data_IF_696124370049
#
_entry.id   IF_696124370049
#
_cell.length_a   1.000
_cell.length_b   1.000
_cell.length_c   1.000
_cell.angle_alpha   90.00
_cell.angle_beta   90.00
_cell.angle_gamma   90.00
#
_symmetry.space_group_name_H-M   'P 1'
#
loop_
_entity.id
_entity.type
_entity.pdbx_description
1 polymer ?
#
# COMPACT_ATOMS: atom_id res chain seq x y z
N UNK A 1 58.67 36.79 13.17
CA UNK A 1 57.73 37.19 13.81
C UNK A 1 56.74 37.54 13.22
N UNK A 2 56.86 38.82 12.03
CA UNK A 2 55.55 38.98 11.11
C UNK A 2 54.96 38.43 10.26
N UNK A 3 56.50 36.89 9.61
CA UNK A 3 55.40 35.65 9.05
C UNK A 3 54.63 34.94 9.74
N UNK A 4 54.77 34.79 10.87
CA UNK A 4 54.41 33.71 11.91
C UNK A 4 53.22 34.27 12.05
N UNK A 5 52.84 35.43 12.24
CA UNK A 5 50.91 36.47 12.28
C UNK A 5 50.36 36.45 11.41
N UNK A 6 51.22 36.07 10.25
CA UNK A 6 50.34 36.02 9.20
C UNK A 6 49.68 35.18 8.53
N UNK A 7 50.19 34.03 9.09
CA UNK A 7 49.75 32.41 8.82
C UNK A 7 48.64 32.40 9.99
N UNK A 8 48.81 32.74 11.15
CA UNK A 8 47.36 32.49 12.63
C UNK A 8 46.43 33.59 11.90
N UNK A 9 46.93 34.41 11.42
CA UNK A 9 45.12 35.37 10.61
C UNK A 9 44.70 35.01 9.19
N UNK A 10 45.50 34.51 8.29
CA UNK A 10 44.99 33.52 7.50
C UNK A 10 44.26 32.06 7.79
N UNK A 11 45.05 31.35 8.92
CA UNK A 11 44.00 30.02 9.46
C UNK A 11 42.80 30.54 9.94
N UNK A 12 42.68 31.46 11.18
CA UNK A 12 41.02 32.00 11.41
C UNK A 12 40.24 32.54 10.31
N UNK A 13 40.84 33.33 9.29
CA UNK A 13 40.14 33.79 8.31
C UNK A 13 39.58 32.30 7.69
N UNK A 14 40.16 31.09 7.35
CA UNK A 14 39.55 29.86 6.75
C UNK A 14 38.56 29.38 7.80
N UNK A 15 38.92 29.65 9.31
CA UNK A 15 38.17 28.68 9.90
C UNK A 15 36.34 29.42 9.93
N UNK A 16 36.58 30.58 10.26
CA UNK A 16 35.09 31.79 10.13
C UNK A 16 34.86 31.73 9.21
N UNK A 17 35.17 31.12 7.61
CA UNK A 17 34.49 30.97 6.43
C UNK A 17 33.57 29.53 6.97
N UNK A 18 34.15 28.80 7.59
CA UNK A 18 33.79 27.30 8.11
C UNK A 18 32.13 27.26 9.02
N UNK A 19 32.35 28.39 9.92
CA UNK A 19 31.33 28.44 11.06
C UNK A 19 30.53 29.24 10.78
N UNK A 20 29.93 29.80 9.78
CA UNK A 20 29.14 31.15 9.48
C UNK A 20 28.05 31.65 8.56
N UNK A 21 27.72 29.81 7.89
CA UNK A 21 26.34 30.30 7.50
C UNK A 21 25.40 28.41 7.09
N UNK A 22 25.35 28.46 8.28
CA UNK A 22 24.35 27.76 8.73
C UNK A 22 22.63 28.64 8.94
N UNK A 23 23.08 29.67 8.05
CA UNK A 23 21.49 29.62 7.95
C UNK A 23 20.75 28.77 7.81
N UNK A 24 20.37 27.82 8.82
CA UNK A 24 18.98 27.33 9.07
C UNK A 24 18.12 28.35 8.53
N UNK A 25 17.88 28.32 7.19
CA UNK A 25 16.75 28.73 6.88
C UNK A 25 15.80 27.46 7.27
N UNK A 26 14.84 28.13 8.84
CA UNK A 26 13.66 27.57 8.55
C UNK A 26 12.95 27.98 8.01
N UNK A 27 13.12 27.25 6.72
CA UNK A 27 11.74 26.97 5.81
C UNK A 27 10.80 27.13 6.92
N UNK A 28 10.05 27.83 6.30
CA UNK A 28 8.97 28.04 7.62
C UNK A 28 8.41 26.66 6.95
N UNK A 29 8.27 25.79 8.29
CA UNK A 29 7.24 24.81 8.25
C UNK A 29 5.90 25.54 7.82
N UNK A 30 5.92 25.94 6.60
CA UNK A 30 4.73 25.35 6.07
C UNK A 30 4.11 23.78 6.64
N UNK A 31 3.86 23.81 7.62
CA UNK A 31 2.49 23.03 6.95
C UNK A 31 2.27 23.12 6.55
N UNK A 32 2.53 22.36 4.57
CA UNK A 32 1.85 21.79 3.88
C UNK A 32 0.29 21.51 4.61
N UNK A 33 -0.43 22.57 4.22
CA UNK A 33 -2.01 22.12 4.76
C UNK A 33 -2.47 21.56 3.94
N UNK A 34 -1.66 20.07 3.94
CA UNK A 34 -2.30 19.01 2.43
C UNK A 34 -3.45 19.54 2.37
N UNK A 35 -4.36 19.54 1.83
CA UNK A 35 -5.73 19.78 1.14
C UNK A 35 -5.91 18.64 2.17
N UNK A 36 -7.50 18.93 2.65
CA UNK A 36 -7.70 17.62 3.24
C UNK A 36 -8.48 16.60 2.04
N UNK A 37 -7.33 15.41 2.50
CA UNK A 37 -7.31 14.08 1.70
C UNK A 37 -8.52 13.68 1.49
N UNK A 38 -9.33 13.45 0.08
CA UNK A 38 -10.44 12.76 0.23
C UNK A 38 -10.38 11.46 0.42
N UNK A 39 -11.36 10.68 1.28
CA UNK A 39 -11.17 9.49 1.87
C UNK A 39 -10.80 8.38 0.73
N UNK A 40 -11.18 8.62 -0.47
CA UNK A 40 -10.72 8.12 -1.78
C UNK A 40 -9.00 8.02 -1.76
N UNK A 41 -8.30 9.52 -1.06
CA UNK A 41 -7.02 9.23 -1.44
C UNK A 41 -6.43 9.08 -0.31
N UNK A 42 -7.01 9.21 0.91
CA UNK A 42 -6.51 8.28 1.93
C UNK A 42 -6.16 6.96 1.49
N UNK A 43 -7.52 6.42 1.10
CA UNK A 43 -7.31 4.74 0.62
C UNK A 43 -6.37 4.78 -0.18
N UNK A 44 -5.93 5.31 -1.05
CA UNK A 44 -5.37 5.28 -2.38
C UNK A 44 -3.70 4.71 -1.87
N UNK A 45 -3.30 6.41 -0.63
CA UNK A 45 -2.07 6.11 -0.46
C UNK A 45 -1.90 4.84 0.28
N UNK A 46 -2.74 4.84 1.30
CA UNK A 46 -2.47 3.53 1.90
C UNK A 46 -2.27 2.11 1.39
N UNK A 47 -3.21 2.04 -0.01
CA UNK A 47 -2.71 0.98 -0.98
C UNK A 47 -1.41 0.61 -1.31
N UNK A 48 -1.00 2.05 -2.03
CA UNK A 48 0.08 2.33 -2.58
C UNK A 48 1.77 2.12 -1.53
N UNK A 49 1.30 2.66 -0.36
CA UNK A 49 2.62 1.84 0.58
C UNK A 49 2.67 0.33 0.83
N UNK A 50 1.06 -0.15 0.76
CA UNK A 50 1.08 -1.82 0.56
C UNK A 50 1.54 -2.09 -0.81
N UNK A 51 1.46 -1.67 -1.75
CA UNK A 51 1.57 -2.57 -2.61
C UNK A 51 3.46 -1.97 -2.88
N UNK A 52 3.93 -1.14 -2.50
CA UNK A 52 5.65 -1.08 -2.21
C UNK A 52 6.18 -1.98 -1.60
N UNK A 53 5.44 -2.20 -0.64
CA UNK A 53 6.05 -3.13 0.76
C UNK A 53 6.48 -4.50 0.10
N UNK A 54 4.74 -5.14 -1.08
CA UNK A 54 4.84 -6.31 -0.98
C UNK A 54 5.25 -6.52 -2.40
N UNK A 55 5.48 -5.53 -3.24
CA UNK A 55 6.56 -5.36 -4.05
C UNK A 55 7.95 -5.54 -3.56
N UNK A 56 8.63 -4.72 -2.75
CA UNK A 56 10.03 -4.89 -2.05
C UNK A 56 10.04 -6.88 -1.76
N UNK A 57 9.16 -7.03 -0.83
CA UNK A 57 8.67 -8.44 -0.77
C UNK A 57 8.94 -9.64 -1.63
N UNK A 58 8.69 -9.29 -2.84
CA UNK A 58 8.31 -9.72 -4.45
C UNK A 58 9.96 -10.15 -4.84
N UNK A 59 10.91 -8.46 -4.92
CA UNK A 59 11.64 -8.50 -5.28
C UNK A 59 12.57 -9.33 -4.42
N UNK A 60 12.71 -9.51 -3.50
CA UNK A 60 13.54 -10.07 -2.71
C UNK A 60 13.53 -11.51 -2.84
N UNK A 61 12.26 -12.20 -2.59
CA UNK A 61 12.11 -13.05 -3.47
C UNK A 61 12.59 -13.75 -4.35
N UNK A 62 12.58 -13.13 -5.29
CA UNK A 62 13.16 -12.96 -6.90
C UNK A 62 14.67 -13.30 -6.73
N UNK A 63 15.44 -12.35 -5.79
CA UNK A 63 16.69 -12.48 -5.75
C UNK A 63 17.17 -13.85 -5.33
N UNK A 64 16.63 -14.18 -4.36
CA UNK A 64 17.09 -15.11 -3.44
C UNK A 64 16.28 -16.79 -3.94
N UNK A 65 15.64 -16.64 -4.65
CA UNK A 65 14.69 -18.14 -5.50
C UNK A 65 13.72 -18.25 -4.32
N UNK A 66 13.72 -17.31 -3.46
CA UNK A 66 12.70 -18.46 -2.13
C UNK A 66 10.95 -17.74 -2.12
N UNK A 67 10.37 -18.22 -3.04
CA UNK A 67 8.80 -17.74 -3.59
C UNK A 67 7.94 -18.42 -1.87
N UNK A 68 8.58 -19.18 -1.18
CA UNK A 68 7.85 -19.36 -0.14
C UNK A 68 7.43 -18.90 1.20
N UNK A 69 7.62 -17.48 1.08
CA UNK A 69 7.49 -16.77 2.43
C UNK A 69 6.92 -15.62 1.89
N UNK A 70 6.69 -15.19 0.50
CA UNK A 70 5.78 -14.54 -0.20
C UNK A 70 4.39 -14.16 0.33
N UNK A 71 3.75 -15.11 0.25
CA UNK A 71 2.34 -15.05 1.15
C UNK A 71 2.71 -14.82 2.54
N UNK A 72 2.94 -15.01 3.38
CA UNK A 72 3.05 -15.02 4.93
C UNK A 72 3.80 -13.33 4.83
N UNK A 73 4.70 -12.95 4.01
CA UNK A 73 4.71 -11.42 3.94
C UNK A 73 3.82 -10.50 4.11
N UNK A 74 2.98 -11.00 2.56
CA UNK A 74 2.03 -9.95 1.99
C UNK A 74 0.90 -10.08 3.31
N UNK A 75 0.66 -11.17 3.77
CA UNK A 75 -0.35 -10.91 5.14
C UNK A 75 0.20 -9.85 5.97
N UNK A 76 1.20 -10.23 6.72
CA UNK A 76 1.93 -9.46 7.55
C UNK A 76 1.61 -8.28 6.99
N UNK A 77 1.88 -7.67 5.76
CA UNK A 77 2.48 -6.46 5.30
C UNK A 77 1.17 -5.57 5.40
N UNK A 78 -0.39 -6.30 5.21
CA UNK A 78 -1.57 -5.87 4.96
C UNK A 78 -1.69 -5.80 6.41
N UNK A 79 -2.07 -6.46 7.25
CA UNK A 79 -2.05 -5.99 8.79
C UNK A 79 -1.05 -4.93 9.74
N UNK A 80 -0.24 -4.76 9.03
CA UNK A 80 0.45 -4.13 9.72
C UNK A 80 0.69 -2.66 9.49
N UNK A 81 0.05 -2.29 7.81
CA UNK A 81 0.00 -1.22 6.93
C UNK A 81 -1.38 -0.93 7.32
N UNK A 82 -2.36 -1.59 7.63
CA UNK A 82 -3.94 -1.22 7.40
C UNK A 82 -4.85 -1.54 8.48
N UNK A 83 -3.84 -2.26 9.97
CA UNK A 83 -4.52 -3.01 10.84
C UNK A 83 -5.34 -3.60 10.24
N UNK A 84 -5.80 -4.61 9.00
CA UNK A 84 -6.52 -5.12 8.57
C UNK A 84 -6.84 -6.49 9.45
N UNK A 85 -7.37 -7.33 10.27
CA UNK A 85 -7.45 -8.31 10.41
C UNK A 85 -7.28 -9.45 9.54
N UNK A 86 -6.69 -10.76 9.95
CA UNK A 86 -5.92 -11.51 8.79
C UNK A 86 -7.86 -12.36 7.81
N UNK A 87 -7.18 -12.14 6.51
CA UNK A 87 -8.08 -12.94 6.01
C UNK A 87 -9.20 -11.84 5.70
N UNK A 88 -9.04 -10.77 5.79
CA UNK A 88 -10.24 -10.13 5.46
C UNK A 88 -10.56 -9.21 4.16
N UNK A 89 -9.37 -9.97 3.47
CA UNK A 89 -10.03 -9.21 1.88
C UNK A 89 -10.22 -10.75 1.47
N UNK A 90 -10.23 -11.90 2.02
CA UNK A 90 -11.29 -13.04 1.54
C UNK A 90 -12.85 -12.90 1.86
N UNK A 91 -13.09 -12.27 2.52
CA UNK A 91 -14.54 -11.10 3.08
C UNK A 91 -15.14 -10.49 1.68
N UNK A 92 -13.69 -9.66 1.53
CA UNK A 92 -14.43 -8.45 0.42
C UNK A 92 -14.40 -9.18 -0.90
N UNK A 93 -13.49 -10.45 -1.13
CA UNK A 93 -13.73 -11.27 -2.53
C UNK A 93 -15.34 -11.80 -2.65
N UNK A 94 -15.61 -12.56 -1.32
CA UNK A 94 -16.61 -13.21 -0.79
C UNK A 94 -17.92 -12.54 -1.20
N UNK A 95 -18.18 -11.30 -1.01
CA UNK A 95 -19.11 -9.95 -0.90
C UNK A 95 -19.22 -9.70 -2.61
N UNK A 96 -17.72 -9.40 -3.16
CA UNK A 96 -17.91 -9.04 -4.49
C UNK A 96 -18.63 -10.38 -5.45
N UNK A 97 -18.59 -11.72 -4.78
CA UNK A 97 -18.76 -12.92 -5.46
C UNK A 97 -20.43 -12.64 -5.62
N UNK A 98 -20.55 -12.39 -4.32
CA UNK A 98 -22.12 -13.08 -4.20
C UNK A 98 -22.91 -11.73 -4.62
N UNK A 99 -22.45 -10.55 -4.42
CA UNK A 99 -23.34 -9.26 -5.23
C UNK A 99 -23.64 -9.21 -6.28
N UNK A 100 -22.41 -9.93 -7.22
CA UNK A 100 -22.29 -10.29 -8.99
C UNK A 100 -22.70 -11.79 -8.98
N UNK A 101 -23.86 -12.19 -8.40
CA UNK A 101 -24.23 -13.60 -8.96
C UNK A 101 -25.54 -13.44 -10.27
N UNK A 102 -25.83 -12.18 -10.65
CA UNK A 102 -26.37 -12.01 -11.97
C UNK A 102 -25.69 -11.59 -12.79
N UNK A 103 -24.50 -11.50 -13.07
CA UNK A 103 -23.38 -10.90 -13.64
C UNK A 103 -22.49 -11.72 -13.84
N UNK A 104 -22.85 -12.75 -15.06
CA UNK A 104 -21.57 -13.75 -15.44
C UNK A 104 -20.64 -13.09 -16.47
N UNK A 105 -20.35 -11.97 -16.70
CA UNK A 105 -18.98 -11.48 -17.03
C UNK A 105 -18.11 -10.98 -16.39
N UNK A 106 -18.63 -10.12 -15.01
CA UNK A 106 -17.94 -10.20 -13.97
C UNK A 106 -17.38 -11.37 -13.15
N UNK A 107 -18.16 -12.68 -12.88
CA UNK A 107 -17.64 -13.41 -12.18
C UNK A 107 -16.77 -14.54 -13.34
N UNK A 108 -17.14 -14.67 -14.59
CA UNK A 108 -16.25 -15.34 -15.04
C UNK A 108 -14.19 -15.12 -15.34
N UNK A 109 -14.32 -13.51 -14.65
CA UNK A 109 -12.77 -13.12 -14.49
C UNK A 109 -12.59 -13.77 -13.09
N UNK A 110 -13.26 -13.32 -12.19
CA UNK A 110 -12.93 -14.01 -10.86
C UNK A 110 -12.69 -15.48 -10.93
N UNK A 111 -14.17 -16.35 -11.57
CA UNK A 111 -13.66 -17.43 -11.55
C UNK A 111 -11.83 -17.93 -12.20
N UNK A 112 -12.39 -17.49 -13.40
CA UNK A 112 -10.73 -18.02 -13.77
C UNK A 112 -8.96 -17.96 -13.44
N UNK A 113 -9.30 -16.52 -12.65
CA UNK A 113 -8.58 -15.53 -11.38
C UNK A 113 -8.36 -17.18 -10.11
N UNK A 114 -9.70 -17.61 -9.72
CA UNK A 114 -9.69 -18.86 -8.60
C UNK A 114 -9.21 -19.85 -9.34
N UNK A 115 -9.71 -20.80 -10.37
CA UNK A 115 -8.82 -21.57 -10.95
C UNK A 115 -7.54 -21.80 -10.98
N UNK A 116 -6.93 -20.65 -11.67
CA UNK A 116 -5.43 -20.00 -11.68
C UNK A 116 -4.78 -20.38 -10.77
N UNK A 117 -5.20 -19.44 -9.31
CA UNK A 117 -4.68 -19.54 -7.60
C UNK A 117 -4.64 -20.92 -7.46
N UNK A 118 -5.96 -21.87 -7.55
CA UNK A 118 -5.67 -23.47 -7.33
C UNK A 118 -4.96 -24.33 -8.12
N UNK A 119 -4.54 -23.83 -9.01
CA UNK A 119 -3.68 -24.85 -10.11
C UNK A 119 -1.89 -23.77 -9.32
N UNK A 120 -2.19 -23.22 -9.09
CA UNK A 120 -0.59 -22.68 -8.45
C UNK A 120 -0.37 -23.01 -7.05
N UNK A 121 -1.32 -23.28 -6.42
CA UNK A 121 -1.10 -24.06 -5.36
C UNK A 121 -0.91 -25.85 -5.56
N UNK A 122 -1.46 -26.24 -6.52
CA UNK A 122 -1.39 -27.82 -6.49
C UNK A 122 0.15 -27.68 -7.29
N UNK A 123 0.04 -26.79 -7.82
CA UNK A 123 1.81 -27.07 -8.87
C UNK A 123 2.83 -26.58 -7.41
N UNK A 124 2.91 -26.28 -6.66
CA UNK A 124 3.63 -25.34 -5.96
C UNK A 124 4.08 -23.85 -6.33
N UNK A 125 3.48 -23.19 -6.76
CA UNK A 125 4.22 -22.14 -7.65
C UNK A 125 3.28 -21.13 -6.97
N UNK A 126 2.24 -21.22 -6.16
CA UNK A 126 2.03 -19.95 -5.40
C UNK A 126 2.40 -18.61 -5.16
N UNK A 127 3.53 -18.76 -4.50
CA UNK A 127 4.43 -17.91 -4.22
C UNK A 127 4.79 -16.60 -5.75
N UNK A 128 5.22 -17.56 -6.27
CA UNK A 128 5.53 -16.77 -7.91
C UNK A 128 4.08 -15.88 -8.45
N UNK A 129 2.65 -16.40 -7.61
CA UNK A 129 1.79 -16.17 -8.22
C UNK A 129 1.24 -15.23 -7.51
N UNK A 130 1.36 -15.32 -6.22
CA UNK A 130 0.55 -14.51 -5.34
C UNK A 130 0.64 -12.99 -4.92
N UNK A 131 1.42 -11.91 -5.56
CA UNK A 131 1.50 -11.17 -5.46
C UNK A 131 0.56 -10.75 -7.23
N UNK A 132 0.13 -11.12 -8.30
CA UNK A 132 -0.52 -10.70 -9.27
C UNK A 132 -1.91 -11.05 -8.89
N UNK A 133 -2.42 -12.37 -8.32
CA UNK A 133 -3.31 -13.07 -7.28
C UNK A 133 -3.70 -11.58 -6.80
N UNK A 134 -3.32 -11.58 -5.66
CA UNK A 134 -3.57 -10.35 -4.92
C UNK A 134 -4.08 -8.80 -5.29
N UNK A 135 -3.16 -8.58 -5.66
CA UNK A 135 -3.37 -7.56 -6.94
C UNK A 135 -4.45 -7.42 -7.67
N UNK A 136 -4.92 -8.35 -7.79
CA UNK A 136 -6.16 -8.27 -9.10
C UNK A 136 -7.40 -7.77 -8.05
N UNK A 137 -6.96 -7.72 -6.66
CA UNK A 137 -8.14 -7.27 -5.43
C UNK A 137 -8.27 -5.43 -4.90
N UNK A 138 -6.86 -5.23 -5.08
CA UNK A 138 -6.91 -4.10 -5.04
C UNK A 138 -7.42 -3.15 -4.95
N UNK A 139 -9.05 -2.79 -6.34
CA UNK A 139 -9.92 -2.28 -6.29
C UNK A 139 -10.90 -2.25 -4.57
N UNK A 140 -11.27 -3.47 -4.47
CA UNK A 140 -12.39 -3.54 -3.45
C UNK A 140 -11.54 -3.65 -1.96
N UNK A 141 -10.32 -3.35 -1.56
CA UNK A 141 -9.51 -3.02 -0.81
C UNK A 141 -9.45 -1.62 -0.53
N UNK A 142 -9.46 -0.74 -1.85
CA UNK A 142 -9.36 0.63 -1.70
C UNK A 142 -10.70 1.43 -1.31
N UNK A 143 -11.92 0.36 -1.71
CA UNK A 143 -12.87 0.84 -1.68
C UNK A 143 -13.31 0.59 0.01
N UNK A 144 -13.00 -0.33 0.33
CA UNK A 144 -13.28 -0.73 2.11
C UNK A 144 -12.75 0.32 2.39
N UNK A 145 -11.08 0.74 2.36
CA UNK A 145 -10.44 1.51 3.35
C UNK A 145 -11.11 3.18 2.98
N UNK A 146 -11.75 3.18 2.14
CA UNK A 146 -12.12 4.84 1.47
C UNK A 146 -13.80 4.84 2.67
N UNK A 147 -14.53 3.72 2.76
CA UNK A 147 -15.42 3.62 3.57
C UNK A 147 -14.96 3.60 5.07
N UNK A 148 -13.42 3.28 5.36
CA UNK A 148 -12.96 3.22 6.78
C UNK A 148 -12.55 4.64 6.88
N UNK A 149 -12.26 5.51 5.97
CA UNK A 149 -11.72 6.74 6.56
C UNK A 149 -12.82 7.40 6.53
N UNK A 150 -13.96 7.14 5.22
CA UNK A 150 -15.28 8.18 5.19
C UNK A 150 -16.12 8.14 7.20
N UNK A 151 -16.34 6.91 7.60
CA UNK A 151 -17.01 6.70 8.83
C UNK A 151 -15.79 6.04 9.47
N UNK A 152 -15.26 6.68 10.28
CA UNK A 152 -13.93 5.97 11.10
C UNK A 152 -14.88 5.79 12.52
N UNK A 153 -15.72 6.08 12.43
CA UNK A 153 -16.58 5.68 14.17
C UNK A 153 -17.91 4.29 14.13
N UNK A 154 -17.62 3.72 12.42
CA UNK A 154 -17.82 2.17 12.20
C UNK A 154 -17.50 1.29 12.99
N UNK A 155 -17.93 0.16 13.26
CA UNK A 155 -17.49 -1.17 13.10
C UNK A 155 -17.22 -1.78 11.91
N UNK A 156 -16.30 -2.50 12.11
CA UNK A 156 -16.07 -3.61 10.69
C UNK A 156 -17.03 -4.22 10.07
N UNK A 157 -18.57 -4.70 10.55
CA UNK A 157 -19.80 -5.16 10.58
C UNK A 157 -20.00 -4.43 9.56
N UNK A 158 -20.72 -3.26 10.35
CA UNK A 158 -21.34 -1.66 9.55
C UNK A 158 -20.23 -1.30 8.07
N UNK A 159 -19.47 -1.42 8.34
CA UNK A 159 -18.07 -1.33 7.24
C UNK A 159 -18.80 -2.14 6.15
N UNK A 160 -18.68 -3.22 6.12
CA UNK A 160 -18.72 -4.33 5.96
C UNK A 160 -20.13 -4.59 4.72
N UNK A 161 -20.94 -3.87 5.08
CA UNK A 161 -22.67 -4.08 4.80
C UNK A 161 -22.43 -2.65 3.93
N UNK A 162 -21.59 -2.07 4.29
CA UNK A 162 -21.45 -0.77 3.36
C UNK A 162 -20.65 -0.54 1.72
N UNK A 163 -20.03 -1.51 2.19
CA UNK A 163 -18.80 -1.97 1.03
C UNK A 163 -19.99 -2.71 0.06
N UNK A 164 -21.00 -3.85 1.00
CA UNK A 164 -22.09 -4.43 0.11
C UNK A 164 -22.69 -3.73 -0.78
N UNK A 165 -22.87 -2.51 -0.27
CA UNK A 165 -24.23 -1.78 -0.84
C UNK A 165 -23.27 -1.18 -2.47
N UNK A 166 -21.72 -0.38 -1.95
CA UNK A 166 -20.88 -0.27 -2.98
C UNK A 166 -20.44 -0.80 -4.26
N UNK A 167 -21.03 -2.29 -4.24
CA UNK A 167 -20.30 -3.47 -4.84
C UNK A 167 -21.83 -3.54 -5.92
N UNK A 168 -23.11 -3.42 -4.94
CA UNK A 168 -24.64 -3.76 -5.95
C UNK A 168 -24.84 -2.74 -6.18
N UNK A 169 -23.92 -1.07 -6.49
CA UNK A 169 -24.19 -0.17 -6.96
C UNK A 169 -23.45 0.50 -7.93
N UNK A 170 -22.40 -0.85 -8.30
CA UNK A 170 -21.52 -1.06 -9.46
C UNK A 170 -20.69 0.21 -9.06
N UNK A 171 -19.90 0.61 -8.00
CA UNK A 171 -18.79 1.75 -7.99
C UNK A 171 -17.77 1.14 -8.16
N UNK A 172 -17.56 -0.24 -7.90
CA UNK A 172 -16.20 -0.80 -7.78
C UNK A 172 -16.35 -1.12 -8.90
N UNK A 173 -15.20 -1.37 -9.55
CA UNK A 173 -14.31 -1.87 -11.26
C UNK A 173 -13.48 -2.70 -10.60
N UNK A 174 -13.51 -4.12 -11.36
CA UNK A 174 -12.59 -4.93 -10.87
C UNK A 174 -11.87 -5.32 -12.27
N UNK A 175 -10.29 -5.24 -12.39
CA UNK A 175 -9.93 -5.78 -13.80
C UNK A 175 -8.87 -6.89 -13.44
N UNK A 176 -9.88 -8.21 -13.85
CA UNK A 176 -9.08 -9.67 -13.61
C UNK A 176 -7.77 -9.41 -14.67
N UNK A 177 -6.59 -9.71 -14.55
CA UNK A 177 -5.49 -10.05 -15.26
C UNK A 177 -5.47 -11.20 -16.46
#
# INVERSE_FOLDING_TARGET
MRLLILLIVLMLCAFVSLIGCDRVMQQPIMEIITPPQSSLEKAQAAMEKVNQRRTEAHQKAEETGDFSTVFTASEEIFKNELGFRKELWIDLVEIYRQENLGNAARLQGLENLEDAFAEKVLNDTLGMFYFTYISAFDALIVEYLRLSFEFPEKSEEELLALFRESVTDEKIIVIFP
#
